data_IF_633839516959
#
_entry.id   IF_633839516959
#
_cell.length_a   1.000
_cell.length_b   1.000
_cell.length_c   1.000
_cell.angle_alpha   90.00
_cell.angle_beta   90.00
_cell.angle_gamma   90.00
#
_symmetry.space_group_name_H-M   'P 1'
#
loop_
_entity.id
_entity.type
_entity.pdbx_description
1 polymer ?
#
# COMPACT_ATOMS: atom_id res chain seq x y z
N UNK A 1 5.35 -3.57 3.63
CA UNK A 1 5.27 -5.03 4.39
C UNK A 1 4.84 -5.75 2.86
N UNK A 2 5.58 -7.36 2.42
CA UNK A 2 6.12 -8.07 1.76
C UNK A 2 5.54 -9.39 2.48
N UNK A 3 4.37 -9.92 1.67
CA UNK A 3 4.36 -11.26 2.38
C UNK A 3 5.11 -12.35 1.46
N UNK A 4 4.56 -13.42 1.73
CA UNK A 4 5.46 -14.70 1.50
C UNK A 4 5.51 -15.25 0.08
N UNK A 5 4.45 -14.60 -0.68
CA UNK A 5 4.42 -15.03 -1.77
C UNK A 5 4.55 -13.95 -3.26
N UNK A 6 4.29 -14.22 -4.64
CA UNK A 6 4.63 -13.09 -5.26
C UNK A 6 3.54 -13.27 -6.15
N UNK A 7 3.33 -11.75 -6.86
CA UNK A 7 2.32 -11.46 -7.72
C UNK A 7 2.66 -11.83 -9.18
N UNK A 8 2.80 -12.20 -9.52
CA UNK A 8 3.19 -12.32 -11.65
C UNK A 8 2.93 -10.64 -12.01
N UNK A 9 3.89 -10.05 -12.35
CA UNK A 9 3.31 -8.34 -13.53
C UNK A 9 2.37 -9.14 -14.68
N UNK A 10 3.09 -9.78 -15.39
CA UNK A 10 2.12 -10.15 -16.91
C UNK A 10 0.51 -10.81 -16.18
N UNK A 11 0.79 -11.45 -15.30
CA UNK A 11 -0.94 -11.58 -15.18
C UNK A 11 -1.48 -10.87 -14.54
N UNK A 12 -1.40 -9.89 -13.58
CA UNK A 12 -1.83 -8.79 -12.89
C UNK A 12 -2.33 -8.01 -14.26
N UNK A 13 -1.61 -7.18 -15.08
CA UNK A 13 -2.06 -6.88 -16.01
C UNK A 13 -2.98 -6.86 -16.90
N UNK A 14 -2.61 -8.68 -17.11
CA UNK A 14 -3.88 -9.45 -18.43
C UNK A 14 -5.32 -9.24 -17.82
N UNK A 15 -5.45 -9.54 -16.16
CA UNK A 15 -6.58 -9.97 -15.93
C UNK A 15 -7.23 -8.34 -15.46
N UNK A 16 -6.63 -6.87 -15.16
CA UNK A 16 -7.05 -5.41 -15.03
C UNK A 16 -8.20 -4.97 -15.91
N UNK A 17 -7.97 -5.36 -16.94
CA UNK A 17 -9.10 -4.47 -18.17
C UNK A 17 -10.87 -5.17 -17.66
N UNK A 18 -11.08 -6.20 -17.56
CA UNK A 18 -12.27 -6.99 -16.78
C UNK A 18 -12.51 -7.23 -15.13
N UNK A 19 -11.11 -6.49 -14.87
CA UNK A 19 -11.52 -6.43 -13.41
C UNK A 19 -12.58 -5.70 -12.66
N UNK A 20 -13.14 -6.50 -11.49
CA UNK A 20 -14.29 -5.91 -10.53
C UNK A 20 -13.62 -5.23 -9.33
N UNK A 21 -14.29 -4.81 -8.92
CA UNK A 21 -14.03 -4.41 -7.38
C UNK A 21 -14.96 -5.66 -6.19
N UNK A 22 -14.05 -6.07 -5.50
CA UNK A 22 -14.77 -7.36 -4.14
C UNK A 22 -15.77 -6.39 -3.56
N UNK A 23 -16.73 -6.76 -3.25
CA UNK A 23 -17.68 -6.24 -1.94
C UNK A 23 -16.75 -6.16 -0.78
N UNK A 24 -16.73 -5.11 0.09
CA UNK A 24 -16.39 -5.20 1.39
C UNK A 24 -14.92 -4.75 0.74
N UNK A 25 -13.96 -4.61 -0.43
CA UNK A 25 -12.69 -3.88 -0.14
C UNK A 25 -12.70 -2.67 -0.60
N UNK A 26 -11.59 -1.90 -0.17
CA UNK A 26 -11.39 -0.34 -0.18
C UNK A 26 -10.59 0.07 -1.46
N UNK A 27 -10.93 0.89 -2.54
CA UNK A 27 -10.39 0.88 -3.83
C UNK A 27 -10.14 2.25 -3.67
N UNK A 28 -11.25 2.85 -3.01
CA UNK A 28 -11.12 4.42 -2.84
C UNK A 28 -9.52 5.47 -3.35
N UNK A 29 -9.24 6.39 -4.41
CA UNK A 29 -7.82 6.94 -4.06
C UNK A 29 -7.95 7.57 -2.64
N UNK A 30 -6.36 7.25 -2.76
CA UNK A 30 -5.91 7.88 -1.36
C UNK A 30 -5.22 9.42 -1.18
N UNK A 31 -5.88 10.18 -0.76
CA UNK A 31 -5.77 11.69 -1.31
C UNK A 31 -4.15 12.03 -0.23
N UNK A 32 -3.20 12.67 -0.54
CA UNK A 32 -2.06 12.97 0.04
C UNK A 32 -1.34 14.34 -0.20
N UNK A 33 -1.13 15.16 0.54
CA UNK A 33 -0.65 16.61 0.08
C UNK A 33 -0.34 17.01 -1.29
N UNK A 34 0.53 15.78 -1.87
CA UNK A 34 1.33 16.34 -3.95
C UNK A 34 0.64 15.04 -4.42
N UNK A 35 -0.89 14.81 -4.47
CA UNK A 35 -2.13 14.26 -4.92
C UNK A 35 -2.86 13.40 -4.49
N UNK A 36 -3.40 12.45 -5.51
CA UNK A 36 -4.62 11.25 -4.91
C UNK A 36 -3.31 9.80 -5.86
N UNK A 37 -3.01 9.01 -4.81
CA UNK A 37 -2.50 8.11 -5.25
C UNK A 37 -3.95 7.11 -5.22
N UNK A 38 -3.98 5.80 -6.53
CA UNK A 38 -4.58 4.84 -6.47
C UNK A 38 -3.72 3.77 -7.35
N UNK A 39 -4.26 2.61 -7.29
CA UNK A 39 -3.49 1.37 -8.03
C UNK A 39 -5.26 0.56 -8.72
N UNK A 40 -4.52 0.67 -9.78
CA UNK A 40 -5.84 0.16 -10.69
C UNK A 40 -5.75 -1.69 -10.88
N UNK A 41 -4.66 -2.04 -10.33
CA UNK A 41 -4.27 -3.42 -10.29
C UNK A 41 -4.74 -3.95 -8.96
N UNK A 42 -5.19 -3.54 -8.38
CA UNK A 42 -5.59 -3.93 -6.51
C UNK A 42 -7.07 -4.66 -7.15
N UNK A 43 -7.79 -4.56 -8.16
CA UNK A 43 -9.07 -4.78 -8.28
C UNK A 43 -8.47 -6.23 -8.52
N UNK A 44 -7.83 -6.71 -9.80
CA UNK A 44 -7.40 -8.03 -10.00
C UNK A 44 -6.80 -8.78 -9.00
N UNK A 45 -5.52 -8.03 -8.43
CA UNK A 45 -4.70 -8.67 -7.25
C UNK A 45 -5.74 -9.49 -6.00
N UNK A 46 -6.64 -8.11 -5.68
CA UNK A 46 -7.34 -8.54 -4.15
C UNK A 46 -8.64 -9.64 -4.46
N UNK A 47 -9.31 -9.20 -5.64
CA UNK A 47 -10.01 -10.78 -6.28
C UNK A 47 -8.86 -12.14 -6.09
N UNK A 48 -7.81 -11.97 -6.45
CA UNK A 48 -7.10 -13.51 -6.52
C UNK A 48 -6.66 -13.52 -4.75
N UNK A 49 -5.80 -12.63 -4.23
CA UNK A 49 -5.61 -12.59 -2.82
C UNK A 49 -6.12 -11.60 -1.77
N UNK A 50 -7.42 -11.83 -1.66
CA UNK A 50 -7.99 -11.09 -0.48
C UNK A 50 -7.38 -10.62 0.61
N UNK A 51 -6.54 -11.28 1.17
CA UNK A 51 -5.89 -10.89 2.37
C UNK A 51 -4.65 -9.53 2.25
N UNK A 52 -4.78 -9.54 1.03
CA UNK A 52 -3.95 -8.12 0.14
C UNK A 52 -4.88 -6.82 0.63
N UNK A 53 -5.63 -6.89 0.22
CA UNK A 53 -7.01 -6.11 0.31
C UNK A 53 -7.48 -5.78 1.65
N UNK A 54 -7.44 -6.59 2.64
CA UNK A 54 -7.78 -6.57 4.08
C UNK A 54 -6.96 -6.10 4.77
N UNK A 55 -5.69 -6.65 4.56
CA UNK A 55 -3.83 -5.54 5.05
C UNK A 55 -3.99 -4.31 4.82
N UNK A 56 -4.22 -4.25 3.22
CA UNK A 56 -4.33 -2.65 3.54
C UNK A 56 -5.86 -1.71 3.90
N UNK A 57 -6.85 -2.75 4.58
CA UNK A 57 -7.99 -1.59 5.57
C UNK A 57 -7.66 -2.12 6.64
N UNK A 58 -6.86 -2.54 7.27
CA UNK A 58 -6.09 -2.70 8.20
C UNK A 58 -5.00 -1.79 8.67
N UNK A 59 -4.41 -1.36 7.77
CA UNK A 59 -2.90 -0.37 8.17
C UNK A 59 -4.16 0.72 7.78
N UNK A 60 -4.83 1.14 6.89
CA UNK A 60 -5.77 2.43 6.90
C UNK A 60 -6.67 2.41 8.24
N UNK A 61 -7.12 1.77 9.04
CA UNK A 61 -7.51 1.96 10.15
C UNK A 61 -6.30 2.06 11.69
N UNK A 62 -5.39 1.89 11.38
CA UNK A 62 -4.07 1.98 12.23
C UNK A 62 -3.44 3.53 12.54
N UNK A 63 -3.26 4.13 13.50
CA UNK A 63 -2.78 4.70 14.16
C UNK A 63 -1.72 5.81 13.41
N UNK A 64 -1.55 7.18 13.39
CA UNK A 64 -0.63 7.54 12.32
C UNK A 64 -0.38 7.02 10.78
N UNK A 65 -1.68 6.43 10.45
CA UNK A 65 -1.96 6.16 8.88
C UNK A 65 -2.04 6.90 8.38
N UNK A 66 -1.75 7.95 7.57
CA UNK A 66 -2.12 9.03 5.88
C UNK A 66 -3.05 8.32 5.00
N UNK A 67 -2.33 7.15 4.50
CA UNK A 67 -2.57 6.30 2.99
C UNK A 67 -1.99 4.94 3.62
N UNK A 68 -2.68 4.25 2.71
CA UNK A 68 -1.90 2.72 2.42
C UNK A 68 -2.64 2.16 1.24
N UNK A 69 -1.74 1.43 0.01
CA UNK A 69 -1.83 0.90 -1.17
C UNK A 69 -0.81 -0.33 -1.03
N UNK A 70 -1.69 -0.85 -2.10
CA UNK A 70 -0.47 -2.29 -3.16
C UNK A 70 -0.06 -1.46 -3.70
N UNK A 71 1.79 -1.39 -3.74
CA UNK A 71 2.56 -1.05 -4.44
C UNK A 71 3.05 -1.90 -5.68
N UNK A 72 2.83 -1.21 -6.85
CA UNK A 72 2.87 -1.83 -8.41
C UNK A 72 1.85 -3.29 -8.83
N UNK A 73 2.28 -4.32 -9.43
CA UNK A 73 1.64 -5.53 -9.16
C UNK A 73 1.56 -6.10 -7.75
N UNK A 74 2.04 -5.77 -6.57
CA UNK A 74 2.13 -6.45 -5.48
C UNK A 74 3.21 -7.56 -5.54
N UNK A 75 2.87 -8.48 -4.30
CA UNK A 75 2.14 -8.33 -3.62
C UNK A 75 2.53 -7.47 -2.08
N UNK A 76 3.71 -6.12 -2.24
CA UNK A 76 3.90 -5.35 -1.58
C UNK A 76 2.72 -4.12 -1.22
N UNK A 77 2.04 -4.39 -0.06
CA UNK A 77 1.49 -3.11 0.55
C UNK A 77 2.33 -2.34 1.41
N UNK A 78 2.33 -0.72 1.25
CA UNK A 78 2.96 0.09 1.78
C UNK A 78 1.88 1.19 2.58
N UNK A 79 2.41 1.58 4.02
CA UNK A 79 1.15 2.90 4.59
C UNK A 79 2.33 4.22 4.23
N UNK A 80 1.49 5.51 4.16
CA UNK A 80 2.62 6.66 4.97
C UNK A 80 2.19 6.99 6.06
N UNK A 81 3.00 7.35 6.73
CA UNK A 81 2.83 7.73 7.94
C UNK A 81 2.84 8.90 8.54
N UNK A 82 2.32 9.55 9.71
CA UNK A 82 2.59 10.86 9.95
C UNK A 82 4.24 10.65 10.63
N UNK A 83 5.11 11.81 10.88
CA UNK A 83 6.28 12.10 11.16
C UNK A 83 6.49 11.13 12.22
N UNK A 84 5.64 11.36 13.32
CA UNK A 84 5.82 11.11 14.43
C UNK A 84 5.27 9.32 14.72
N UNK A 85 4.40 8.71 13.91
CA UNK A 85 3.66 7.14 13.90
C UNK A 85 4.66 6.77 14.96
N UNK A 86 4.31 5.89 15.29
CA UNK A 86 5.05 4.69 16.11
C UNK A 86 4.17 3.67 15.35
N UNK A 87 5.20 2.79 15.14
CA UNK A 87 5.15 1.48 14.01
C UNK A 87 4.70 0.60 14.66
N UNK A 88 4.99 0.37 16.31
CA UNK A 88 4.20 -0.42 16.40
C UNK A 88 2.75 -1.23 16.89
N UNK A 89 2.16 -0.33 16.63
CA UNK A 89 0.66 -0.77 16.14
C UNK A 89 0.26 -1.07 15.35
N UNK A 90 1.04 -0.36 14.03
CA UNK A 90 1.06 -0.75 12.71
C UNK A 90 1.64 -2.37 12.67
N UNK A 91 2.93 -2.73 13.14
CA UNK A 91 3.04 -3.82 12.72
C UNK A 91 2.31 -4.80 13.37
N UNK A 92 1.57 -4.53 14.37
CA UNK A 92 0.66 -5.25 15.46
C UNK A 92 -0.60 -6.04 14.07
N UNK A 93 -1.12 -4.67 13.54
CA UNK A 93 -2.42 -4.69 12.89
C UNK A 93 -1.77 -5.84 11.67
N UNK A 94 -0.48 -5.63 10.77
CA UNK A 94 0.42 -6.60 10.09
C UNK A 94 -0.13 -7.90 10.40
N UNK A 95 0.34 -8.43 11.86
CA UNK A 95 0.68 -9.44 12.45
C UNK A 95 -0.90 -10.14 12.40
N UNK A 96 -1.85 -9.61 13.14
CA UNK A 96 -2.84 -10.04 13.41
C UNK A 96 -4.31 -10.43 12.42
N UNK A 97 -3.30 -9.28 10.78
CA UNK A 97 -4.03 -10.18 9.76
C UNK A 97 -3.58 -10.48 8.63
N UNK A 98 -2.47 -10.30 8.55
CA UNK A 98 -1.21 -11.60 7.48
C UNK A 98 -0.28 -12.71 8.37
N UNK A 99 -0.70 -12.88 9.45
CA UNK A 99 0.46 -13.70 10.19
C UNK A 99 1.60 -13.11 10.35
N UNK A 100 3.21 -13.92 11.09
CA UNK A 100 4.32 -13.45 10.87
C UNK A 100 5.28 -13.69 10.32
N UNK A 101 4.59 -14.25 9.22
CA UNK A 101 5.38 -14.72 7.92
C UNK A 101 5.33 -13.36 6.92
N UNK A 102 5.86 -12.29 7.49
CA UNK A 102 6.63 -11.26 6.47
C UNK A 102 7.36 -10.31 6.50
N UNK A 103 7.99 -9.54 5.34
CA UNK A 103 8.91 -8.57 5.71
C UNK A 103 8.41 -7.22 5.89
N UNK A 104 9.09 -6.53 6.77
CA UNK A 104 8.81 -5.17 6.79
C UNK A 104 9.80 -4.32 6.44
N UNK A 105 9.91 -2.76 6.31
CA UNK A 105 10.84 -2.00 5.90
C UNK A 105 10.45 -0.51 6.11
N UNK A 106 10.66 0.43 7.11
CA UNK A 106 10.90 1.57 7.19
C UNK A 106 11.79 2.31 6.99
N UNK A 107 11.71 3.45 6.16
CA UNK A 107 11.81 4.54 5.59
C UNK A 107 11.55 6.17 5.48
N UNK A 108 12.08 6.84 6.01
CA UNK A 108 11.44 8.17 5.85
C UNK A 108 11.89 9.13 4.77
N UNK A 109 11.05 9.79 3.93
CA UNK A 109 11.12 10.76 2.37
C UNK A 109 11.92 11.70 3.42
N UNK A 110 12.81 12.75 2.81
CA UNK A 110 13.16 13.84 3.58
C UNK A 110 12.31 14.82 1.75
N UNK A 111 11.92 15.61 2.09
CA UNK A 111 11.84 16.54 0.92
C UNK A 111 12.99 17.72 1.11
N UNK A 112 13.85 17.95 0.29
CA UNK A 112 14.99 18.53 -0.14
C UNK A 112 14.76 19.90 -0.44
N UNK A 113 14.19 21.17 0.59
CA UNK A 113 13.52 21.99 0.92
C UNK A 113 14.38 23.38 -0.13
N UNK A 114 15.42 23.34 -0.97
CA UNK A 114 16.13 24.41 -1.80
C UNK A 114 15.58 24.28 -3.42
N UNK A 115 15.31 25.09 -3.87
CA UNK A 115 15.27 25.36 -5.23
C UNK A 115 16.43 25.43 -5.53
N UNK A 116 17.10 24.12 -6.76
CA UNK A 116 17.92 24.14 -7.61
C UNK A 116 17.89 25.50 -8.92
N UNK A 117 18.93 26.18 -7.99
CA UNK A 117 18.83 27.61 -8.71
C UNK A 117 19.57 26.75 -10.80
N UNK A 118 18.99 27.14 -11.72
CA UNK A 118 18.66 26.63 -12.63
C UNK A 118 19.49 27.90 -13.69
N UNK A 119 19.93 29.01 -13.30
CA UNK A 119 20.75 30.23 -13.98
C UNK A 119 22.09 29.66 -14.15
N UNK A 120 22.31 29.13 -15.05
CA UNK A 120 23.86 28.91 -15.91
C UNK A 120 23.68 28.77 -17.28
#
# INVERSE_FOLDING_TARGET
IKLPFGVATPWAYKQWRDSLEVPGLLYAPQSTPWGELRNDLERPVFAKYPVLGLLKARLLNAPGVTAALMSGSGSTVFALLEEDADTAPILRAVEDEAGEEYLSFDTRIFSAQEPVDISA
#
